data_IF_148508237705
#
_entry.id   IF_148508237705
#
_cell.length_a   1.000
_cell.length_b   1.000
_cell.length_c   1.000
_cell.angle_alpha   90.00
_cell.angle_beta   90.00
_cell.angle_gamma   90.00
#
_symmetry.space_group_name_H-M   'P 1'
#
loop_
_entity.id
_entity.type
_entity.pdbx_description
1 polymer ?
#
# COMPACT_ATOMS: atom_id res chain seq x y z
N UNK A 1 -3.43 -23.80 -11.35
CA UNK A 1 -4.75 -24.99 -10.60
C UNK A 1 -5.37 -23.59 -10.72
N UNK A 2 -6.99 -23.30 -11.02
CA UNK A 2 -7.68 -23.28 -10.75
C UNK A 2 -8.57 -23.84 -9.26
N UNK A 3 -8.61 -22.82 -7.91
CA UNK A 3 -9.27 -22.62 -7.10
C UNK A 3 -10.82 -22.21 -6.88
N UNK A 4 -11.54 -23.12 -6.22
CA UNK A 4 -12.74 -22.88 -6.02
C UNK A 4 -12.46 -22.26 -4.48
N UNK A 5 -13.45 -20.78 -4.39
CA UNK A 5 -13.24 -19.77 -3.14
C UNK A 5 -15.26 -19.95 -2.87
N UNK A 6 -15.36 -20.55 -2.19
CA UNK A 6 -17.05 -20.95 -1.13
C UNK A 6 -17.43 -21.29 -3.14
N UNK A 7 -18.93 -21.43 -2.89
CA UNK A 7 -20.33 -21.99 -4.48
C UNK A 7 -19.92 -21.03 -5.26
N UNK A 8 -19.60 -19.90 -5.33
CA UNK A 8 -19.94 -18.78 -6.12
C UNK A 8 -18.56 -18.17 -7.10
N UNK A 9 -17.28 -18.58 -6.64
CA UNK A 9 -16.31 -17.68 -7.20
C UNK A 9 -15.09 -18.87 -7.55
N UNK A 10 -14.39 -18.49 -8.50
CA UNK A 10 -13.14 -19.19 -9.08
C UNK A 10 -11.84 -18.40 -9.36
N UNK A 11 -10.88 -19.08 -8.48
CA UNK A 11 -9.32 -17.90 -8.41
C UNK A 11 -9.10 -18.99 -9.67
N UNK A 12 -8.29 -18.37 -10.72
CA UNK A 12 -7.34 -18.56 -11.59
C UNK A 12 -5.89 -18.56 -11.64
N UNK A 13 -5.04 -17.11 -11.45
CA UNK A 13 -4.59 -16.53 -11.24
C UNK A 13 -3.62 -15.67 -10.52
N UNK A 14 -2.54 -15.67 -9.98
CA UNK A 14 -2.13 -15.14 -9.02
C UNK A 14 -2.03 -13.40 -9.37
N UNK A 15 -2.56 -12.81 -8.84
CA UNK A 15 -2.16 -11.34 -9.00
C UNK A 15 -0.82 -10.48 -7.94
N UNK A 16 -1.24 -10.84 -7.29
CA UNK A 16 0.10 -10.39 -6.17
C UNK A 16 0.05 -11.09 -4.92
N UNK A 17 1.10 -10.71 -4.21
CA UNK A 17 1.29 -11.21 -2.43
C UNK A 17 1.63 -10.52 -1.83
N UNK A 18 0.92 -10.32 -0.75
CA UNK A 18 1.22 -9.04 0.07
C UNK A 18 1.24 -10.08 1.88
N UNK A 19 1.74 -9.09 2.82
CA UNK A 19 1.52 -9.27 4.32
C UNK A 19 0.13 -10.00 4.82
N UNK A 20 -1.16 -9.84 3.79
CA UNK A 20 -2.30 -9.80 4.44
C UNK A 20 -3.25 -11.33 3.70
N UNK A 21 -2.23 -11.95 3.03
CA UNK A 21 -2.91 -12.99 2.08
C UNK A 21 -2.10 -12.53 0.44
N UNK A 22 -3.05 -13.53 0.05
CA UNK A 22 -2.76 -14.14 -1.93
C UNK A 22 -3.57 -12.80 -2.75
N UNK A 23 -3.60 -11.83 -3.59
CA UNK A 23 -4.79 -11.73 -4.50
C UNK A 23 -4.65 -12.46 -5.76
N UNK A 24 -6.24 -12.88 -5.72
CA UNK A 24 -5.91 -13.66 -7.59
C UNK A 24 -7.13 -13.23 -8.27
N UNK A 25 -6.82 -13.41 -9.84
CA UNK A 25 -7.71 -13.07 -10.73
C UNK A 25 -8.98 -13.85 -10.55
N UNK A 26 -9.70 -14.02 -10.44
CA UNK A 26 -11.07 -14.73 -10.55
C UNK A 26 -12.04 -14.62 -11.03
N UNK A 27 -13.04 -15.70 -11.57
CA UNK A 27 -14.50 -15.05 -11.96
C UNK A 27 -15.69 -15.63 -11.09
N UNK A 28 -16.32 -14.65 -11.29
CA UNK A 28 -17.74 -15.19 -10.23
C UNK A 28 -19.36 -14.76 -10.90
N UNK A 29 -19.95 -14.68 -10.33
CA UNK A 29 -21.34 -14.58 -11.46
C UNK A 29 -21.82 -13.78 -12.50
N UNK A 30 -20.98 -12.34 -12.10
CA UNK A 30 -21.49 -10.96 -12.73
C UNK A 30 -19.76 -11.19 -13.80
N UNK A 31 -18.97 -11.99 -14.06
CA UNK A 31 -17.81 -11.83 -14.62
C UNK A 31 -16.22 -11.51 -13.64
N UNK A 32 -15.37 -11.22 -14.44
CA UNK A 32 -14.04 -11.27 -13.60
C UNK A 32 -13.61 -10.27 -12.09
N UNK A 33 -13.38 -10.84 -11.36
CA UNK A 33 -13.43 -10.23 -10.33
C UNK A 33 -11.45 -10.53 -9.43
N UNK A 34 -11.10 -9.70 -8.76
CA UNK A 34 -10.13 -9.40 -7.76
C UNK A 34 -10.48 -10.17 -6.50
N UNK A 35 -9.98 -11.50 -6.22
CA UNK A 35 -10.31 -12.30 -4.89
C UNK A 35 -8.99 -12.34 -3.88
N UNK A 36 -9.38 -11.24 -2.77
CA UNK A 36 -7.81 -11.74 -1.51
C UNK A 36 -8.49 -12.53 -0.98
N UNK A 37 -7.52 -13.77 -0.89
CA UNK A 37 -7.63 -14.82 -0.10
C UNK A 37 -6.51 -14.59 1.50
N UNK A 38 -7.46 -14.17 2.04
CA UNK A 38 -6.36 -14.27 3.45
C UNK A 38 -5.71 -15.17 4.33
N UNK A 39 -4.57 -14.96 4.79
CA UNK A 39 -3.37 -16.53 5.67
C UNK A 39 -4.63 -17.11 6.26
N UNK A 40 -4.12 -18.31 6.01
CA UNK A 40 -4.68 -19.08 6.94
C UNK A 40 -5.01 -18.97 8.50
N UNK A 41 -3.93 -18.45 8.99
CA UNK A 41 -3.28 -18.11 10.59
C UNK A 41 -4.34 -17.00 11.21
N UNK A 42 -5.08 -16.07 10.19
CA UNK A 42 -5.77 -14.91 10.55
C UNK A 42 -7.35 -15.79 10.11
N UNK A 43 -7.54 -16.44 9.46
CA UNK A 43 -8.54 -17.15 9.04
C UNK A 43 -9.53 -17.73 10.44
N UNK A 44 -8.36 -18.38 11.27
CA UNK A 44 -8.37 -19.51 11.92
C UNK A 44 -8.85 -18.83 13.34
N UNK A 45 -8.84 -17.27 13.97
CA UNK A 45 -8.98 -17.06 14.61
C UNK A 45 -10.60 -16.19 14.44
N UNK A 46 -10.97 -16.61 15.25
CA UNK A 46 -12.61 -16.78 15.49
C UNK A 46 -13.04 -14.80 15.97
N UNK A 47 -12.02 -14.56 16.40
CA UNK A 47 -12.62 -13.26 17.47
C UNK A 47 -12.25 -12.22 16.11
N UNK A 48 -11.48 -12.40 15.28
CA UNK A 48 -10.63 -11.80 13.98
C UNK A 48 -11.91 -12.01 12.58
N UNK A 49 -12.34 -12.72 12.42
CA UNK A 49 -13.47 -13.18 12.03
C UNK A 49 -14.50 -12.62 11.81
N UNK A 50 -15.07 -12.98 12.95
CA UNK A 50 -16.12 -12.16 14.04
C UNK A 50 -15.77 -10.65 13.69
N UNK A 51 -15.03 -9.88 13.74
CA UNK A 51 -14.60 -8.47 13.60
C UNK A 51 -14.67 -8.17 12.06
N UNK A 52 -13.84 -8.77 11.19
CA UNK A 52 -14.46 -8.78 9.77
C UNK A 52 -15.49 -8.76 8.99
N UNK A 53 -16.45 -10.03 9.82
CA UNK A 53 -17.89 -10.30 9.10
C UNK A 53 -18.58 -8.74 9.59
N UNK A 54 -18.27 -8.14 10.82
CA UNK A 54 -19.09 -6.81 11.15
C UNK A 54 -18.74 -5.77 10.21
N UNK A 55 -17.58 -5.37 10.49
CA UNK A 55 -17.03 -4.69 9.30
C UNK A 55 -17.68 -4.54 7.76
N UNK A 56 -17.76 -5.81 7.60
CA UNK A 56 -18.20 -6.31 6.32
C UNK A 56 -19.56 -4.87 5.35
N UNK A 57 -20.68 -5.02 6.59
CA UNK A 57 -21.91 -4.10 6.19
C UNK A 57 -21.27 -2.40 5.66
N UNK A 58 -20.31 -1.84 6.15
CA UNK A 58 -19.71 -0.84 5.73
C UNK A 58 -18.98 -0.78 4.83
N UNK A 59 -18.42 -2.21 4.54
CA UNK A 59 -17.59 -2.13 2.97
C UNK A 59 -18.20 -2.28 1.81
N UNK A 60 -19.08 -3.25 2.04
CA UNK A 60 -19.89 -3.74 1.06
C UNK A 60 -20.51 -2.87 0.84
N UNK A 61 -21.48 -2.00 1.45
CA UNK A 61 -22.16 -0.61 1.35
C UNK A 61 -21.35 0.80 0.51
N UNK A 62 -20.12 0.39 0.39
CA UNK A 62 -19.07 1.56 0.03
C UNK A 62 -19.04 1.48 -1.57
N UNK A 63 -19.78 2.01 -2.14
CA UNK A 63 -19.32 2.55 -3.08
C UNK A 63 -18.88 4.73 -3.65
N UNK A 64 -17.94 4.19 -4.93
CA UNK A 64 -17.25 5.00 -4.91
C UNK A 64 -16.31 5.28 -6.18
N UNK A 65 -16.35 6.27 -7.17
CA UNK A 65 -15.48 6.07 -8.03
C UNK A 65 -13.96 5.72 -7.88
N UNK A 66 -13.69 6.51 -7.14
CA UNK A 66 -12.07 6.63 -6.02
C UNK A 66 -12.04 4.70 -5.20
N UNK A 67 -13.32 3.94 -5.38
CA UNK A 67 -12.82 3.40 -4.07
C UNK A 67 -12.45 1.96 -4.78
N UNK A 68 -12.01 1.11 -5.09
CA UNK A 68 -12.46 -0.48 -5.22
C UNK A 68 -13.39 -1.40 -4.56
N UNK A 69 -14.42 -1.35 -5.14
CA UNK A 69 -16.17 -2.19 -4.83
C UNK A 69 -15.86 -3.48 -4.39
N UNK A 70 -15.69 -3.49 -2.69
CA UNK A 70 -15.90 -5.10 -2.18
C UNK A 70 -17.50 -5.47 -2.87
N UNK A 71 -17.87 -6.84 -3.59
CA UNK A 71 -18.71 -7.23 -4.17
C UNK A 71 -18.86 -8.26 -3.20
N UNK A 72 -18.36 -8.83 -2.23
CA UNK A 72 -18.68 -10.46 -1.65
C UNK A 72 -17.38 -10.45 -0.43
N UNK A 73 -18.10 -10.78 0.39
CA UNK A 73 -17.11 -11.99 1.94
C UNK A 73 -17.53 -13.00 1.57
N UNK A 74 -16.34 -14.24 1.35
CA UNK A 74 -16.37 -15.40 1.74
C UNK A 74 -15.77 -16.14 2.95
N UNK A 75 -16.81 -16.86 3.39
CA UNK A 75 -15.97 -17.51 4.94
C UNK A 75 -16.63 -19.40 4.18
N UNK A 76 -15.38 -20.01 3.73
CA UNK A 76 -15.89 -21.21 3.48
C UNK A 76 -14.59 -22.36 3.95
N UNK A 77 -15.18 -22.87 5.43
CA UNK A 77 -13.92 -23.51 6.15
C UNK A 77 -12.68 -22.53 6.90
N UNK A 78 -11.87 -22.51 5.88
CA UNK A 78 -10.32 -22.25 6.52
C UNK A 78 -10.11 -20.91 5.46
N UNK A 79 -10.72 -20.78 4.55
CA UNK A 79 -10.73 -19.94 3.69
C UNK A 79 -11.56 -18.57 3.97
N UNK A 80 -11.03 -17.33 3.97
CA UNK A 80 -11.68 -16.10 4.49
C UNK A 80 -11.18 -15.66 2.95
N UNK A 81 -12.11 -15.37 2.28
CA UNK A 81 -11.76 -14.61 0.82
C UNK A 81 -12.54 -13.23 0.75
N UNK A 82 -11.84 -12.18 0.33
CA UNK A 82 -12.38 -10.65 0.20
C UNK A 82 -12.72 -10.88 -1.96
N UNK A 83 -14.16 -10.40 -1.73
CA UNK A 83 -14.43 -10.31 -3.17
C UNK A 83 -14.34 -8.62 -4.20
N UNK A 84 -13.59 -8.61 -4.76
CA UNK A 84 -13.65 -6.81 -5.19
C UNK A 84 -13.50 -6.98 -6.49
N UNK A 85 -13.82 -5.66 -7.21
CA UNK A 85 -14.35 -5.08 -8.50
C UNK A 85 -12.49 -5.48 -8.76
N UNK A 86 -12.40 -5.78 -10.19
CA UNK A 86 -11.32 -5.81 -10.84
C UNK A 86 -10.56 -4.68 -11.80
N UNK A 87 -9.93 -4.28 -11.08
CA UNK A 87 -9.50 -2.58 -11.55
C UNK A 87 -7.83 -3.46 -12.36
N UNK A 88 -8.12 -2.72 -13.89
CA UNK A 88 -7.14 -2.97 -15.17
C UNK A 88 -6.37 -1.77 -14.96
N UNK A 89 -5.24 -2.27 -14.54
CA UNK A 89 -4.02 -1.41 -14.22
C UNK A 89 -2.90 -1.95 -13.08
N UNK A 90 -2.16 -0.94 -12.72
CA UNK A 90 -1.28 -1.18 -11.90
C UNK A 90 -1.26 -0.53 -10.67
N UNK A 91 -0.77 -0.93 -9.29
CA UNK A 91 -0.51 0.27 -8.02
C UNK A 91 0.53 1.26 -8.64
N UNK A 92 0.19 2.13 -7.32
CA UNK A 92 1.06 3.58 -7.36
C UNK A 92 2.68 3.25 -7.42
N UNK A 93 2.56 2.26 -6.09
CA UNK A 93 4.15 1.68 -5.67
C UNK A 93 5.26 1.34 -6.95
N UNK A 94 4.35 0.62 -7.80
CA UNK A 94 4.93 -0.11 -9.44
C UNK A 94 5.28 1.65 -10.26
N UNK A 95 4.61 2.47 -10.15
CA UNK A 95 4.54 3.19 -11.11
C UNK A 95 5.82 4.20 -10.11
N UNK A 96 5.62 4.39 -9.09
CA UNK A 96 6.84 5.07 -8.40
C UNK A 96 7.90 4.58 -8.65
N UNK A 97 8.31 3.41 -8.77
CA UNK A 97 9.45 2.57 -8.71
C UNK A 97 10.18 3.07 -9.90
N UNK A 98 9.41 2.97 -11.35
CA UNK A 98 9.33 2.82 -12.68
C UNK A 98 9.76 4.76 -12.63
N UNK A 99 8.67 5.88 -12.04
CA UNK A 99 9.38 7.26 -12.41
C UNK A 99 9.85 7.72 -11.50
N UNK A 100 10.37 7.13 -10.55
CA UNK A 100 10.99 8.12 -9.27
C UNK A 100 10.21 8.79 -8.60
N UNK A 101 9.55 9.93 -9.17
CA UNK A 101 8.63 10.96 -8.73
C UNK A 101 7.51 11.39 -10.13
N UNK A 102 6.82 12.00 -9.77
CA UNK A 102 6.02 12.57 -10.69
C UNK A 102 5.76 14.05 -10.79
N UNK A 103 5.43 14.11 -12.29
CA UNK A 103 5.18 15.61 -11.77
C UNK A 103 3.92 16.26 -10.90
N UNK A 104 4.09 17.60 -10.10
CA UNK A 104 3.18 18.05 -8.94
C UNK A 104 2.03 17.77 -9.69
N UNK A 105 1.73 18.03 -11.20
CA UNK A 105 0.20 18.19 -10.72
C UNK A 105 -0.74 16.93 -11.55
N UNK A 106 0.37 15.46 -11.74
CA UNK A 106 -0.36 14.49 -11.62
C UNK A 106 0.01 13.95 -10.12
N UNK A 107 0.61 14.04 -9.19
CA UNK A 107 0.77 13.40 -7.87
C UNK A 107 -0.37 13.91 -7.47
N UNK A 108 -1.20 15.60 -7.13
CA UNK A 108 -1.86 15.99 -6.54
C UNK A 108 -3.39 15.54 -7.54
N UNK A 109 -3.06 15.34 -8.65
CA UNK A 109 -4.74 15.25 -9.23
C UNK A 109 -4.65 13.51 -8.91
N UNK A 110 -3.91 12.22 -8.65
CA UNK A 110 -3.79 11.02 -7.67
C UNK A 110 -4.37 11.23 -6.41
N UNK A 111 -3.74 12.10 -6.04
CA UNK A 111 -3.87 12.15 -4.48
C UNK A 111 -5.14 13.34 -3.89
N UNK A 112 -5.74 13.71 -4.95
CA UNK A 112 -7.06 14.15 -4.99
C UNK A 112 -8.19 13.09 -5.38
N UNK A 113 -8.12 12.37 -5.68
CA UNK A 113 -9.24 11.08 -5.88
C UNK A 113 -9.17 10.29 -4.73
N UNK A 114 -7.57 9.83 -4.25
CA UNK A 114 -7.86 9.18 -3.00
C UNK A 114 -8.31 9.85 -2.17
N UNK A 115 -8.40 11.17 -2.19
CA UNK A 115 -8.96 11.88 -1.16
C UNK A 115 -10.30 11.99 -0.81
N UNK A 116 -11.33 11.76 -1.71
CA UNK A 116 -12.61 11.74 -2.21
C UNK A 116 -12.87 10.12 -1.69
N UNK A 117 -12.54 9.59 -2.22
CA UNK A 117 -12.20 8.08 -1.66
C UNK A 117 -12.26 8.02 -0.39
N UNK A 118 -11.29 8.33 0.59
CA UNK A 118 -11.48 8.68 2.04
C UNK A 118 -12.64 9.52 2.40
N UNK A 119 -13.09 10.38 1.94
CA UNK A 119 -13.92 10.91 2.38
C UNK A 119 -15.71 10.42 2.46
N UNK A 120 -15.84 9.49 1.26
CA UNK A 120 -16.74 8.50 1.57
C UNK A 120 -16.45 7.42 2.76
N UNK A 121 -15.46 6.97 2.47
CA UNK A 121 -15.40 6.30 3.55
C UNK A 121 -15.19 6.80 4.96
N UNK A 122 -14.74 7.50 5.29
CA UNK A 122 -15.44 8.56 6.29
C UNK A 122 -16.45 8.73 6.66
N UNK A 123 -17.10 9.34 5.62
CA UNK A 123 -18.48 9.38 6.02
C UNK A 123 -19.22 8.32 5.91
N UNK A 124 -18.89 7.28 5.67
CA UNK A 124 -19.60 5.73 5.99
C UNK A 124 -18.88 4.78 7.43
N UNK A 125 -17.89 5.86 7.95
CA UNK A 125 -17.56 5.41 9.81
C UNK A 125 -16.73 4.25 9.24
N UNK A 126 -16.08 4.26 8.52
CA UNK A 126 -14.70 3.63 7.81
C UNK A 126 -13.46 4.44 7.67
N UNK A 127 -12.50 3.69 8.42
CA UNK A 127 -11.15 4.49 8.58
C UNK A 127 -10.51 3.46 7.79
N UNK A 128 -9.20 3.91 7.20
CA UNK A 128 -8.40 2.86 6.16
C UNK A 128 -7.12 2.51 6.71
N UNK A 129 -6.77 3.34 7.57
CA UNK A 129 -5.73 2.85 8.41
C UNK A 129 -4.05 2.53 7.83
N UNK A 130 -4.29 2.46 6.31
CA UNK A 130 -3.02 1.67 5.94
C UNK A 130 -3.19 2.32 4.61
N UNK A 131 -3.32 3.52 4.27
CA UNK A 131 -2.49 4.52 3.15
C UNK A 131 -1.55 4.33 2.50
N UNK A 132 -1.63 4.19 1.28
CA UNK A 132 0.03 3.82 1.11
C UNK A 132 0.30 3.43 -0.58
N UNK A 133 1.09 3.98 -1.32
CA UNK A 133 1.29 3.54 -2.80
C UNK A 133 0.73 2.42 -2.74
N UNK A 134 0.88 1.04 -2.54
CA UNK A 134 0.91 0.04 -2.98
C UNK A 134 -0.85 -0.16 -2.74
N UNK A 135 -1.46 0.20 -1.99
CA UNK A 135 -2.98 0.52 -1.73
C UNK A 135 -3.82 1.20 -2.51
N UNK A 136 -2.96 2.11 -3.58
CA UNK A 136 -3.64 2.93 -4.73
C UNK A 136 -3.47 2.59 -5.99
N UNK A 137 -4.79 1.93 -6.39
CA UNK A 137 -4.80 1.68 -7.88
C UNK A 137 -4.94 2.47 -8.81
N UNK A 138 -3.92 2.28 -10.16
CA UNK A 138 -4.10 3.40 -11.30
C UNK A 138 -5.06 2.24 -12.41
N UNK A 139 -6.28 3.16 -12.83
CA UNK A 139 -7.17 2.38 -13.54
C UNK A 139 -6.26 2.49 -15.01
N UNK A 140 -6.15 1.92 -15.91
CA UNK A 140 -5.15 2.35 -17.15
C UNK A 140 -6.29 2.61 -18.47
N UNK A 141 -8.08 1.90 -17.90
CA UNK A 141 -8.53 1.93 -18.82
C UNK A 141 -9.49 3.19 -18.97
N UNK A 142 -9.46 4.00 -17.41
CA UNK A 142 -10.27 5.24 -17.72
C UNK A 142 -9.53 6.41 -18.37
N UNK A 143 -10.00 7.56 -18.41
CA UNK A 143 -9.88 8.49 -19.15
C UNK A 143 -8.91 9.07 -18.24
N UNK A 144 -7.38 9.94 -19.09
CA UNK A 144 -6.48 10.65 -17.97
C UNK A 144 -7.02 11.90 -18.04
N UNK A 145 -7.04 12.27 -16.52
CA UNK A 145 -6.72 13.24 -15.84
C UNK A 145 -5.73 14.55 -16.04
N UNK A 146 -6.08 15.51 -15.00
CA UNK A 146 -4.45 16.47 -15.03
C UNK A 146 -3.36 15.71 -15.40
N UNK A 147 -2.27 16.60 -15.58
CA UNK A 147 -1.04 15.77 -16.01
C UNK A 147 -0.59 14.71 -16.28
N UNK A 148 -1.87 14.05 -17.13
CA UNK A 148 -1.53 12.74 -17.19
C UNK A 148 -1.92 11.77 -16.62
N UNK A 149 -2.26 11.65 -15.15
CA UNK A 149 -2.75 10.96 -14.28
C UNK A 149 -3.91 10.36 -14.58
N UNK A 150 -3.57 8.83 -14.60
CA UNK A 150 -5.01 7.95 -14.34
C UNK A 150 -5.80 8.07 -13.56
N UNK A 151 -7.40 7.80 -13.56
CA UNK A 151 -7.77 7.95 -11.62
C UNK A 151 -7.33 6.79 -10.92
N UNK A 152 -7.77 7.43 -10.08
CA UNK A 152 -6.82 6.54 -8.96
C UNK A 152 -8.07 6.04 -7.82
N UNK A 153 -7.80 4.98 -7.59
CA UNK A 153 -9.09 4.28 -6.94
C UNK A 153 -8.30 3.24 -5.20
N UNK A 154 -8.77 3.36 -4.40
CA UNK A 154 -8.11 2.78 -2.93
C UNK A 154 -8.65 1.51 -2.93
N UNK A 155 -7.84 0.61 -2.45
CA UNK A 155 -7.94 -0.40 -1.87
C UNK A 155 -7.30 -0.84 -0.65
N UNK A 156 -7.86 -2.27 -0.43
CA UNK A 156 -7.26 -2.47 0.88
C UNK A 156 -7.66 -2.53 2.16
N UNK A 157 -8.66 -1.49 2.09
CA UNK A 157 -9.22 -0.96 3.43
C UNK A 157 -9.14 -1.56 4.81
N UNK A 158 -8.30 -1.24 5.62
CA UNK A 158 -7.83 -2.20 7.06
C UNK A 158 -8.09 -3.33 7.49
N UNK A 159 -8.12 -4.04 6.29
CA UNK A 159 -8.47 -5.55 6.52
C UNK A 159 -7.50 -6.59 7.54
N UNK A 160 -5.61 -5.78 6.35
CA UNK A 160 -4.86 -6.49 7.63
C UNK A 160 -4.87 -6.02 8.96
N UNK A 161 -5.29 -4.65 9.05
CA UNK A 161 -5.01 -3.82 10.80
C UNK A 161 -6.04 -4.06 11.52
N UNK A 162 -7.36 -4.70 10.95
CA UNK A 162 -8.15 -5.38 11.97
C UNK A 162 -7.79 -6.93 12.92
N UNK A 163 -6.40 -6.99 12.16
CA UNK A 163 -5.93 -8.44 12.43
C UNK A 163 -4.83 -7.43 14.02
N UNK A 164 -4.23 -6.30 13.85
CA UNK A 164 -3.61 -5.92 14.92
C UNK A 164 -4.57 -5.37 15.89
N UNK A 165 -4.89 -6.09 16.32
CA UNK A 165 -5.61 -5.71 17.96
C UNK A 165 -3.87 -5.52 18.81
N UNK A 166 -4.29 -4.91 19.68
CA UNK A 166 -3.45 -4.93 20.62
C UNK A 166 -3.75 -5.77 21.88
N UNK A 167 -3.14 -7.11 21.86
CA UNK A 167 -3.31 -8.32 22.79
C UNK A 167 -2.00 -7.57 23.48
N UNK A 168 -1.85 -7.52 24.67
CA UNK A 168 -0.78 -6.66 25.52
C UNK A 168 0.21 -7.58 25.49
N UNK A 169 1.20 -6.98 24.99
CA UNK A 169 2.28 -7.81 24.57
C UNK A 169 3.31 -6.18 24.05
N UNK A 170 4.10 -5.77 24.92
CA UNK A 170 5.31 -4.99 24.93
C UNK A 170 5.91 -4.98 23.28
N UNK A 171 6.28 -3.64 23.30
CA UNK A 171 6.97 -4.01 22.34
C UNK A 171 7.94 -4.80 21.05
N UNK A 172 7.87 -4.00 19.70
CA UNK A 172 7.82 -5.06 19.23
C UNK A 172 6.98 -6.15 17.98
N UNK A 173 6.22 -5.56 16.99
CA UNK A 173 5.93 -6.09 16.29
C UNK A 173 5.46 -4.95 15.29
N UNK A 174 5.62 -3.87 15.05
CA UNK A 174 5.30 -2.97 13.98
C UNK A 174 5.28 -4.02 12.86
N UNK A 175 4.47 -4.47 11.93
CA UNK A 175 4.04 -5.26 10.93
C UNK A 175 3.59 -4.68 10.22
N UNK A 176 4.38 -3.78 9.04
CA UNK A 176 4.53 -3.03 8.30
C UNK A 176 5.53 -1.98 7.70
N UNK A 177 4.99 -1.29 6.62
CA UNK A 177 6.54 -0.11 6.37
C UNK A 177 6.03 1.10 7.28
N UNK A 178 6.95 1.03 8.36
CA UNK A 178 6.69 2.48 9.38
C UNK A 178 6.50 4.00 8.87
N UNK A 179 6.69 3.89 6.97
CA UNK A 179 7.35 5.23 6.78
C UNK A 179 5.41 6.29 6.35
N UNK A 180 4.23 5.54 6.59
CA UNK A 180 3.41 6.06 6.45
C UNK A 180 2.43 5.74 8.01
N UNK A 181 3.13 6.05 8.71
CA UNK A 181 2.28 5.99 10.22
C UNK A 181 1.84 7.12 11.00
N UNK A 182 0.91 7.84 11.43
CA UNK A 182 0.92 8.98 11.94
C UNK A 182 1.40 8.98 13.33
N UNK A 183 1.66 10.01 14.03
CA UNK A 183 2.60 9.89 15.03
C UNK A 183 1.57 9.53 16.39
N UNK A 184 0.47 9.38 16.09
CA UNK A 184 -0.54 9.31 17.63
C UNK A 184 -0.77 7.67 17.21
N UNK A 185 -0.42 7.32 16.20
CA UNK A 185 -0.52 5.82 16.18
C UNK A 185 0.70 5.08 16.88
N UNK A 186 2.15 5.82 16.43
CA UNK A 186 3.23 5.66 17.53
C UNK A 186 3.07 5.44 18.80
N UNK A 187 2.85 6.28 18.95
CA UNK A 187 1.72 6.36 20.87
C UNK A 187 1.23 5.58 21.05
N UNK A 188 0.61 4.82 20.49
CA UNK A 188 -0.37 4.07 20.85
C UNK A 188 -2.12 4.49 21.01
N UNK A 189 -2.29 5.83 20.29
CA UNK A 189 -3.85 6.18 20.42
C UNK A 189 -4.69 5.67 19.44
N UNK A 190 -5.90 5.46 19.74
CA UNK A 190 -6.75 5.01 19.17
C UNK A 190 -6.99 5.62 17.24
N UNK A 191 -6.80 4.85 16.20
CA UNK A 191 -6.88 5.33 14.73
C UNK A 191 -8.14 5.99 14.98
N UNK A 192 -8.47 7.08 14.12
CA UNK A 192 -9.23 8.04 13.52
C UNK A 192 -9.04 8.37 12.18
N UNK A 193 -10.25 9.14 11.52
CA UNK A 193 -10.00 9.73 10.30
C UNK A 193 -8.66 10.27 10.17
N UNK A 194 -7.91 11.16 10.90
CA UNK A 194 -6.89 11.87 10.87
C UNK A 194 -5.45 11.26 10.19
N UNK A 195 -5.61 9.44 10.54
CA UNK A 195 -4.46 9.11 10.57
C UNK A 195 -4.14 8.69 8.88
N UNK A 196 -5.46 8.79 8.33
CA UNK A 196 -5.38 8.61 6.92
C UNK A 196 -4.77 9.82 6.08
N UNK A 197 -5.34 10.91 6.66
CA UNK A 197 -4.99 12.14 5.96
C UNK A 197 -3.45 12.22 6.04
N UNK A 198 -2.48 12.33 7.28
CA UNK A 198 -1.34 12.12 7.63
C UNK A 198 -0.62 11.18 6.56
N UNK A 199 -0.84 9.93 6.80
CA UNK A 199 -0.40 8.76 5.56
C UNK A 199 -0.77 9.13 4.26
N UNK A 200 -1.49 9.66 4.05
CA UNK A 200 -1.94 10.51 2.32
C UNK A 200 -0.98 11.41 2.15
N UNK A 201 -0.95 12.71 2.81
CA UNK A 201 0.19 13.39 2.78
C UNK A 201 1.31 13.28 3.14
N UNK A 202 2.19 12.29 3.72
CA UNK A 202 2.99 11.44 3.38
C UNK A 202 3.38 10.65 2.18
N UNK A 203 2.46 10.18 1.74
CA UNK A 203 2.16 9.76 -0.12
C UNK A 203 2.47 10.96 -0.76
N UNK A 204 1.98 11.86 -0.80
CA UNK A 204 1.92 12.86 -1.59
C UNK A 204 3.17 13.53 -1.71
N UNK A 205 4.11 13.49 -0.56
CA UNK A 205 5.47 13.81 -0.12
C UNK A 205 6.21 13.28 -1.23
N UNK A 206 6.41 11.86 -0.89
CA UNK A 206 7.04 10.50 -2.08
C UNK A 206 6.98 10.62 -2.74
N UNK A 207 5.47 11.21 -3.70
CA UNK A 207 5.25 11.16 -4.96
C UNK A 207 5.76 13.00 -5.57
N UNK A 208 6.02 13.35 -5.13
CA UNK A 208 7.03 15.04 -5.46
C UNK A 208 8.34 14.62 -5.12
N UNK A 209 8.88 14.20 -4.10
CA UNK A 209 10.02 14.06 -3.74
C UNK A 209 11.25 12.64 -3.94
N UNK A 210 10.23 11.87 -4.37
CA UNK A 210 10.80 10.14 -4.59
C UNK A 210 11.29 9.84 -3.77
N UNK A 211 11.01 10.29 -2.06
CA UNK A 211 11.30 9.49 -0.70
C UNK A 211 10.23 10.31 -0.20
N UNK A 212 10.16 9.29 0.99
CA UNK A 212 9.44 9.67 2.42
C UNK A 212 10.44 10.73 3.13
N UNK A 213 9.37 11.44 3.85
CA UNK A 213 9.53 12.74 4.37
C UNK A 213 10.59 12.46 5.97
N UNK A 214 10.29 10.82 6.22
CA UNK A 214 10.88 10.59 7.57
C UNK A 214 11.65 9.39 7.37
N UNK A 215 11.47 8.69 6.10
CA UNK A 215 12.20 7.50 5.55
C UNK A 215 13.81 6.98 5.39
N UNK A 216 14.00 6.14 5.47
CA UNK A 216 15.65 5.48 5.91
C UNK A 216 16.29 5.45 7.17
N UNK A 217 16.88 4.30 6.78
CA UNK A 217 17.58 3.66 8.67
C UNK A 217 16.73 2.74 9.06
N UNK A 218 17.02 2.27 10.17
CA UNK A 218 16.40 1.19 11.12
C UNK A 218 14.58 2.10 11.09
N UNK A 219 13.50 1.09 11.62
CA UNK A 219 12.22 1.41 11.31
C UNK A 219 12.08 1.92 12.44
N UNK A 220 12.69 2.01 13.67
CA UNK A 220 12.68 2.72 15.17
C UNK A 220 13.09 4.11 14.70
N UNK A 221 13.85 4.60 14.18
CA UNK A 221 14.45 5.81 14.08
C UNK A 221 13.57 6.57 12.73
N UNK A 222 12.85 5.92 12.21
CA UNK A 222 11.72 6.09 11.28
C UNK A 222 10.38 6.65 12.53
N UNK A 223 10.23 5.90 13.14
CA UNK A 223 8.97 5.74 13.61
C UNK A 223 9.20 7.30 15.04
N UNK A 224 10.39 7.29 15.51
CA UNK A 224 11.06 8.41 16.19
C UNK A 224 10.76 9.43 15.32
N UNK A 225 11.17 9.85 14.05
CA UNK A 225 10.83 10.83 13.19
C UNK A 225 9.32 11.58 13.00
N UNK A 226 8.38 10.54 12.95
CA UNK A 226 7.11 11.08 12.33
C UNK A 226 7.14 11.56 14.26
N UNK A 227 7.17 10.88 14.83
CA UNK A 227 7.09 11.97 16.39
C UNK A 227 7.60 13.15 16.31
N UNK A 228 8.57 13.27 16.67
CA UNK A 228 9.94 14.26 16.78
C UNK A 228 10.17 15.11 16.08
N UNK A 229 10.52 14.68 14.37
CA UNK A 229 10.72 15.66 13.29
C UNK A 229 9.90 16.47 12.50
N UNK A 230 10.69 17.39 12.11
CA UNK A 230 9.53 18.54 11.20
C UNK A 230 9.84 18.09 9.52
N UNK A 231 8.57 18.07 8.80
CA UNK A 231 8.84 17.88 7.19
C UNK A 231 9.84 19.06 6.92
N UNK A 232 10.42 18.07 5.68
CA UNK A 232 11.67 19.13 4.90
C UNK A 232 10.99 19.81 3.69
N UNK A 233 11.22 21.13 3.70
CA UNK A 233 10.62 21.68 2.85
C UNK A 233 10.77 21.49 0.92
N UNK A 234 9.77 20.89 0.56
CA UNK A 234 10.64 20.90 -0.99
C UNK A 234 10.47 21.61 -1.87
N UNK A 235 11.76 22.31 -2.30
CA UNK A 235 11.90 23.39 -3.17
C UNK A 235 11.71 22.89 -4.58
N UNK A 236 10.66 24.21 -5.15
CA UNK A 236 10.21 24.09 -6.35
C UNK A 236 8.56 23.90 -6.33
N UNK A 237 7.80 23.53 -5.52
CA UNK A 237 6.57 23.43 -5.68
C UNK A 237 5.68 24.69 -4.54
N UNK A 238 4.59 25.06 -5.25
CA UNK A 238 3.95 26.44 -4.88
C UNK A 238 3.76 26.34 -3.66
N UNK A 239 4.00 27.76 -2.73
CA UNK A 239 3.74 27.74 -1.19
C UNK A 239 2.47 27.28 -0.56
N UNK A 240 0.89 27.55 -1.26
CA UNK A 240 -0.36 26.89 -0.88
C UNK A 240 -0.22 25.15 -1.06
N UNK A 241 0.69 24.58 -1.88
CA UNK A 241 0.73 23.40 -1.95
C UNK A 241 1.62 22.85 -0.44
N UNK A 242 2.68 23.77 -0.71
CA UNK A 242 3.48 23.63 0.95
C UNK A 242 2.80 23.51 2.22
N UNK A 243 2.01 24.61 2.27
CA UNK A 243 1.03 24.63 3.47
C UNK A 243 0.37 23.37 3.38
N UNK A 244 -0.61 23.56 2.68
CA UNK A 244 -1.43 22.55 2.32
C UNK A 244 -1.06 20.94 3.02
N UNK A 245 0.09 20.77 2.42
CA UNK A 245 1.48 19.35 2.96
C UNK A 245 1.83 19.34 4.29
N UNK A 246 2.31 20.76 5.04
CA UNK A 246 2.79 20.59 6.10
C UNK A 246 1.41 20.56 7.11
N UNK A 247 0.05 21.28 6.66
CA UNK A 247 -0.97 20.98 7.88
C UNK A 247 -1.35 19.48 8.33
N UNK A 248 -1.28 19.01 6.46
CA UNK A 248 -2.10 17.57 6.53
C UNK A 248 -0.52 16.67 7.45
N UNK A 249 0.55 17.27 7.35
CA UNK A 249 1.65 16.06 8.56
C UNK A 249 1.56 17.01 9.83
N UNK A 250 0.61 17.78 10.46
CA UNK A 250 0.78 17.91 11.54
C UNK A 250 0.75 17.33 12.56
N UNK A 251 1.30 17.13 13.89
CA UNK A 251 1.57 15.97 15.03
C UNK A 251 0.47 15.88 15.32
N UNK A 252 -0.37 17.17 15.13
CA UNK A 252 -2.11 17.53 16.52
C UNK A 252 -2.45 16.85 15.02
N UNK A 253 -3.33 15.71 15.75
CA UNK A 253 -4.40 15.40 14.60
C UNK A 253 -5.95 15.99 14.25
N UNK A 254 -5.77 16.86 15.18
CA UNK A 254 -7.03 17.75 15.27
C UNK A 254 -6.64 18.78 14.34
N UNK A 255 -5.53 19.31 14.16
CA UNK A 255 -5.31 20.21 13.45
C UNK A 255 -5.10 20.11 11.47
N UNK A 256 -5.35 18.64 11.34
CA UNK A 256 -5.29 18.11 9.94
C UNK A 256 -6.64 18.56 8.84
N UNK A 257 -6.63 18.33 7.78
CA UNK A 257 -8.01 18.52 7.62
C UNK A 257 -8.89 17.13 7.00
N UNK A 258 -9.66 17.29 6.98
CA UNK A 258 -10.45 16.17 6.39
C UNK A 258 -10.53 16.11 5.08
N UNK A 259 -10.74 14.27 4.76
CA UNK A 259 -10.72 14.14 3.27
C UNK A 259 -11.23 15.16 2.38
N UNK A 260 -12.75 15.55 2.36
CA UNK A 260 -13.33 16.29 1.72
C UNK A 260 -12.68 17.39 1.23
N UNK A 261 -12.27 18.41 2.57
CA UNK A 261 -11.19 19.79 2.39
C UNK A 261 -10.38 19.53 1.61
N UNK A 262 -9.12 18.61 2.46
CA UNK A 262 -8.09 17.92 1.28
C UNK A 262 -8.25 18.01 -0.22
N UNK A 263 -9.09 16.99 -0.77
CA UNK A 263 -9.66 17.05 -2.03
C UNK A 263 -10.01 18.26 -2.61
N UNK A 264 -10.98 18.87 -2.53
CA UNK A 264 -11.20 20.19 -2.67
C UNK A 264 -10.24 20.91 -3.04
N UNK A 265 -9.59 21.35 -1.81
CA UNK A 265 -8.03 22.09 -2.17
C UNK A 265 -6.90 21.91 -2.89
N UNK A 266 -6.91 20.58 -2.70
CA UNK A 266 -5.78 19.65 -3.76
C UNK A 266 -6.09 20.33 -5.31
N UNK A 267 -7.59 19.80 -5.99
CA UNK A 267 -7.89 19.87 -7.06
C UNK A 267 -8.04 22.05 -7.58
N UNK A 268 -8.37 22.81 -6.28
CA UNK A 268 -7.94 24.05 -6.50
C UNK A 268 -6.85 24.35 -6.75
N UNK A 269 -5.64 23.66 -6.88
CA UNK A 269 -4.41 23.89 -7.07
C UNK A 269 -3.99 23.34 -8.60
N UNK A 270 -4.63 22.66 -9.16
CA UNK A 270 -4.11 22.24 -10.59
C UNK A 270 -4.03 22.72 -11.32
N UNK A 271 -4.83 24.08 -11.38
CA UNK A 271 -3.95 24.85 -12.57
C UNK A 271 -2.75 25.84 -12.21
N UNK A 272 -2.72 26.21 -11.47
CA UNK A 272 -0.83 25.94 -11.02
C UNK A 272 0.11 25.83 -11.13
N UNK A 273 -0.37 24.40 -11.06
CA UNK A 273 0.87 23.17 -11.40
C UNK A 273 0.70 22.78 -12.42
N UNK A 274 0.24 23.25 -13.40
CA UNK A 274 -0.05 22.97 -14.92
C UNK A 274 1.15 22.92 -15.38
N UNK A 275 1.65 21.90 -16.17
CA UNK A 275 3.10 22.10 -17.08
C UNK A 275 4.25 22.13 -16.26
N UNK A 276 4.68 21.99 -15.13
CA UNK A 276 5.26 21.89 -14.03
C UNK A 276 5.77 20.45 -14.32
N UNK A 277 7.29 20.72 -14.31
CA UNK A 277 7.96 19.00 -14.23
C UNK A 277 8.00 18.55 -13.20
N UNK A 278 9.27 17.13 -12.91
CA UNK A 278 8.97 16.57 -11.87
C UNK A 278 10.17 17.59 -11.03
N UNK A 279 10.08 17.67 -9.59
CA UNK A 279 10.91 18.11 -9.01
C UNK A 279 12.67 17.46 -8.83
N UNK A 280 13.47 18.73 -9.06
CA UNK A 280 14.78 18.61 -8.95
C UNK A 280 15.15 18.52 -7.35
N UNK A 281 15.14 17.55 -7.20
CA UNK A 281 15.49 17.23 -5.09
C UNK A 281 16.27 16.07 -4.89
N UNK A 282 17.03 16.40 -4.67
CA UNK A 282 18.11 15.14 -4.25
C UNK A 282 17.95 14.35 -2.39
N UNK A 283 17.72 13.27 -2.53
CA UNK A 283 17.52 12.53 -1.55
C UNK A 283 18.34 13.22 -0.39
N UNK A 284 18.03 13.16 0.96
CA UNK A 284 19.25 13.26 1.92
C UNK A 284 19.90 12.09 2.14
N UNK A 285 21.22 12.82 2.68
CA UNK A 285 22.24 11.65 2.98
C UNK A 285 21.86 11.00 4.28
N UNK A 286 21.75 9.72 4.10
CA UNK A 286 21.34 8.52 5.27
C UNK A 286 22.18 9.15 6.44
N UNK A 287 21.97 10.20 7.47
CA UNK A 287 22.77 10.31 8.18
C UNK A 287 23.35 9.44 9.20
N UNK A 288 24.47 8.62 9.04
CA UNK A 288 25.40 7.64 9.82
C UNK A 288 24.63 8.02 11.10
N UNK A 289 24.33 6.81 11.79
CA UNK A 289 23.80 6.95 13.42
C UNK A 289 25.50 6.98 14.34
N UNK A 290 26.06 7.97 14.73
CA UNK A 290 27.02 7.69 15.55
C UNK A 290 27.29 6.56 16.24
N UNK A 291 28.12 5.72 15.79
CA UNK A 291 28.60 4.13 16.11
C UNK A 291 28.41 4.18 17.90
N UNK A 292 27.27 3.62 18.72
CA UNK A 292 27.34 4.01 20.04
C UNK A 292 28.28 3.36 20.73
N UNK A 293 29.33 2.50 19.74
CA UNK A 293 30.63 1.98 20.57
C UNK A 293 31.72 2.66 20.63
N UNK A 294 31.35 4.33 20.31
CA UNK A 294 32.57 4.71 20.55
C UNK A 294 32.42 5.73 22.54
N UNK A 295 30.86 5.95 22.55
CA UNK A 295 30.76 6.67 24.08
C UNK A 295 31.10 5.89 25.47
N UNK A 296 31.46 4.13 24.94
CA UNK A 296 32.15 3.34 25.90
C UNK A 296 33.65 3.86 26.51
N UNK A 297 34.37 4.19 25.78
CA UNK A 297 35.86 4.07 25.76
C UNK A 297 35.90 6.28 26.94
N UNK A 298 35.34 6.82 26.81
CA UNK A 298 35.76 8.08 27.52
C UNK A 298 35.20 8.07 28.91
N UNK A 299 34.35 6.46 29.41
CA UNK A 299 34.99 7.04 30.99
C UNK A 299 35.32 5.82 32.05
N UNK A 300 36.27 5.78 31.39
CA UNK A 300 37.42 4.71 32.36
C UNK A 300 38.92 5.32 32.26
N UNK A 301 38.61 6.38 33.59
CA UNK A 301 40.12 7.07 33.83
C UNK A 301 39.32 7.79 35.74
N UNK A 302 39.66 6.38 36.41
CA UNK A 302 39.96 6.43 38.19
C UNK A 302 40.01 5.65 38.56
N UNK A 303 40.66 5.32 39.63
CA UNK A 303 41.85 4.42 40.35
C UNK A 303 40.76 3.56 41.11
N UNK A 304 40.64 1.86 41.62
CA UNK A 304 40.90 1.10 42.44
C UNK A 304 40.80 1.15 44.01
N UNK A 305 40.40 0.08 44.75
CA UNK A 305 40.55 -1.18 44.54
C UNK A 305 40.11 -3.00 44.92
N UNK A 306 40.04 -3.67 44.24
CA UNK A 306 40.22 -4.67 44.89
C UNK A 306 38.82 -5.19 45.99
N UNK A 307 38.25 -6.54 45.25
CA UNK A 307 37.52 -7.20 46.00
C UNK A 307 37.05 -8.91 44.94
N UNK A 308 37.25 -9.21 45.41
CA UNK A 308 37.35 -11.19 44.61
C UNK A 308 36.37 -11.75 43.64
N UNK A 309 36.76 -12.66 43.38
CA UNK A 309 35.42 -13.04 41.75
C UNK A 309 34.76 -14.17 41.94
N UNK A 310 33.57 -13.52 41.86
CA UNK A 310 32.38 -14.31 41.84
C UNK A 310 32.09 -14.92 40.34
N UNK A 311 32.88 -16.13 39.87
CA UNK A 311 32.43 -17.12 38.97
C UNK A 311 30.62 -17.06 38.43
N UNK A 312 30.51 -16.75 37.59
CA UNK A 312 29.19 -16.67 36.66
C UNK A 312 29.88 -18.13 35.43
N UNK A 313 28.65 -18.32 34.90
CA UNK A 313 28.95 -19.88 34.19
C UNK A 313 28.40 -19.31 32.66
N UNK A 314 29.26 -19.66 31.57
CA UNK A 314 29.01 -20.47 30.20
C UNK A 314 27.84 -19.06 29.42
N UNK A 315 28.83 -18.32 28.77
CA UNK A 315 27.79 -17.29 27.02
C UNK A 315 28.28 -18.75 26.31
N UNK A 316 27.35 -19.24 25.51
CA UNK A 316 27.80 -20.03 24.17
C UNK A 316 27.77 -19.09 23.09
N UNK A 317 29.14 -19.23 22.44
CA UNK A 317 29.61 -18.61 20.93
C UNK A 317 28.45 -18.37 20.15
N UNK A 318 27.70 -17.45 20.08
CA UNK A 318 27.01 -17.14 18.96
C UNK A 318 27.90 -17.11 17.36
N UNK A 319 27.78 -18.02 16.08
CA UNK A 319 28.55 -18.03 14.96
C UNK A 319 28.61 -17.26 14.01
N UNK A 320 29.81 -16.77 13.69
CA UNK A 320 29.93 -15.63 12.86
C UNK A 320 29.67 -16.44 11.15
N UNK A 321 28.55 -15.68 10.42
CA UNK A 321 28.00 -16.32 8.92
C UNK A 321 26.94 -16.17 8.79
N UNK A 322 26.16 -15.36 8.99
CA UNK A 322 25.00 -14.62 7.89
C UNK A 322 24.69 -13.48 7.66
N UNK A 323 25.06 -13.38 5.97
CA UNK A 323 24.87 -12.03 5.47
C UNK A 323 23.40 -11.26 5.72
N UNK A 324 23.04 -10.51 5.94
CA UNK A 324 21.37 -9.79 6.69
C UNK A 324 20.88 -10.43 4.99
N UNK A 325 20.06 -10.51 5.01
CA UNK A 325 19.05 -10.93 3.74
C UNK A 325 18.00 -9.67 4.19
N UNK A 326 17.89 -8.55 2.90
CA UNK A 326 17.19 -7.43 2.96
C UNK A 326 15.88 -7.82 2.95
N UNK A 327 15.25 -7.71 3.94
CA UNK A 327 14.01 -8.00 4.86
C UNK A 327 12.93 -7.39 4.36
N UNK A 328 13.44 -5.66 3.57
CA UNK A 328 12.87 -4.64 3.62
C UNK A 328 11.80 -4.68 1.78
N UNK A 329 12.32 -6.05 1.11
CA UNK A 329 11.93 -5.94 -0.73
C UNK A 329 10.61 -7.28 -0.28
N UNK A 330 10.85 -7.80 0.47
CA UNK A 330 9.48 -9.18 0.30
C UNK A 330 7.86 -8.69 0.84
N UNK A 331 7.81 -7.37 1.54
CA UNK A 331 6.43 -7.38 1.30
C UNK A 331 5.36 -5.92 0.92
N UNK A 332 5.79 -6.08 -0.57
CA UNK A 332 5.14 -5.48 -1.61
C UNK A 332 4.05 -6.36 -2.39
N UNK A 333 3.23 -5.55 -1.91
CA UNK A 333 2.00 -6.36 -2.66
C UNK A 333 1.98 -5.88 -4.37
N UNK A 334 2.64 -5.85 -4.84
CA UNK A 334 2.55 -5.69 -6.45
C UNK A 334 1.37 -6.00 -6.99
N UNK A 335 -0.01 -5.55 -8.06
CA UNK A 335 -0.73 -5.45 -8.40
C UNK A 335 -0.91 -5.48 -9.69
N UNK A 336 -0.44 -6.04 -10.92
CA UNK A 336 -0.50 -5.73 -12.32
C UNK A 336 -1.63 -7.02 -13.14
N UNK A 337 -2.55 -6.56 -13.15
CA UNK A 337 -3.57 -6.97 -13.78
C UNK A 337 -2.89 -6.84 -15.66
N UNK A 338 -2.84 -8.22 -16.47
CA UNK A 338 -2.30 -8.61 -17.47
C UNK A 338 -3.49 -7.58 -18.88
N UNK A 339 -2.98 -7.31 -19.90
CA UNK A 339 -4.01 -6.92 -20.44
C UNK A 339 -4.57 -8.20 -21.48
N UNK A 340 -5.74 -7.76 -22.22
CA UNK A 340 -6.74 -8.57 -22.83
C UNK A 340 -5.66 -9.70 -23.89
N UNK A 341 -4.95 -9.32 -24.46
CA UNK A 341 -3.83 -9.95 -25.32
C UNK A 341 -3.04 -10.79 -24.75
N UNK A 342 -2.99 -10.28 -23.19
CA UNK A 342 -1.69 -11.41 -22.85
C UNK A 342 -2.14 -12.54 -21.90
N UNK A 343 -3.81 -12.11 -21.72
CA UNK A 343 -4.44 -13.36 -21.08
C UNK A 343 -5.20 -14.44 -22.59
N UNK A 344 -5.23 -13.77 -23.29
CA UNK A 344 -5.77 -14.73 -24.96
C UNK A 344 -4.62 -15.81 -25.10
N UNK A 345 -3.23 -15.29 -24.80
CA UNK A 345 -2.15 -16.39 -25.18
C UNK A 345 -2.14 -17.56 -24.71
N UNK A 346 -2.73 -18.13 -23.41
CA UNK A 346 -2.96 -19.48 -23.18
C UNK A 346 -3.60 -20.55 -23.71
N UNK A 347 -3.90 -20.78 -24.91
CA UNK A 347 -4.89 -21.67 -25.50
C UNK A 347 -4.36 -21.81 -26.82
N UNK A 348 -3.02 -22.38 -27.23
CA UNK A 348 -2.62 -23.17 -28.53
C UNK A 348 -2.61 -24.60 -28.52
N UNK A 349 -3.76 -25.12 -28.86
CA UNK A 349 -4.01 -26.41 -29.21
C UNK A 349 -2.89 -27.00 -29.82
N UNK A 350 -2.21 -28.12 -30.24
CA UNK A 350 -1.69 -28.65 -31.24
C UNK A 350 -1.89 -28.62 -32.53
N UNK A 351 -1.61 -28.10 -33.81
CA UNK A 351 -1.70 -28.51 -35.07
C UNK A 351 -1.60 -29.80 -35.66
N UNK A 352 -2.48 -30.10 -35.96
CA UNK A 352 -2.63 -31.74 -36.48
C UNK A 352 -2.63 -31.10 -37.91
N UNK A 353 -1.51 -31.45 -38.90
CA UNK A 353 -1.43 -31.34 -39.91
C UNK A 353 -2.21 -32.54 -40.77
N UNK A 354 -3.03 -32.37 -41.62
CA UNK A 354 -3.63 -33.28 -42.85
C UNK A 354 -3.63 -32.95 -44.33
N UNK A 355 -3.34 -33.18 -44.94
CA UNK A 355 -2.48 -32.30 -46.51
C UNK A 355 -4.08 -33.28 -46.80
N UNK A 356 -4.09 -32.37 -48.48
CA UNK A 356 -4.32 -32.67 -49.59
C UNK A 356 -5.93 -32.46 -50.16
N UNK A 357 -5.99 -32.33 -51.53
CA UNK A 357 -7.09 -32.66 -52.74
C UNK A 357 -8.59 -31.72 -52.64
N UNK A 358 -8.78 -30.95 -53.02
CA UNK A 358 -9.01 -30.43 -54.69
C UNK A 358 -10.36 -30.81 -55.11
N UNK A 359 -10.26 -29.90 -56.06
CA UNK A 359 -11.62 -29.81 -57.31
C UNK A 359 -13.32 -29.70 -56.88
N UNK A 360 -12.80 -27.86 -57.74
CA UNK A 360 -13.43 -27.63 -59.03
C UNK A 360 -15.20 -26.94 -58.61
N UNK A 361 -15.30 -26.03 -59.04
CA UNK A 361 -16.32 -24.99 -59.81
C UNK A 361 -17.63 -25.90 -59.79
N UNK A 362 -18.63 -24.86 -59.60
CA UNK A 362 -19.69 -24.64 -60.65
C UNK A 362 -20.52 -23.39 -60.34
N UNK A 363 -20.23 -22.00 -60.63
CA UNK A 363 -21.25 -20.98 -61.02
C UNK A 363 -23.03 -21.58 -60.93
N UNK A 364 -23.73 -20.37 -60.70
CA UNK A 364 -25.16 -19.87 -60.93
C UNK A 364 -25.73 -19.44 -60.21
N UNK A 365 -26.53 -18.06 -60.80
CA UNK A 365 -27.20 -17.43 -59.94
C UNK A 365 -28.37 -17.26 -60.87
N UNK A 366 -29.21 -16.68 -61.09
CA UNK A 366 -30.28 -16.23 -60.12
C UNK A 366 -32.34 -16.52 -60.19
N UNK A 367 -32.40 -16.11 -59.71
CA UNK A 367 -34.23 -15.86 -58.82
C UNK A 367 -34.30 -15.17 -57.78
#
# INVERSE_FOLDING_TARGET
MARKIGSRYTAHQILGRGSAGTVWLGEGPEGPVAIKLLREDLASDQELVSRFVQERTALLGLEHPHVVSVRDLVVDGNDLALVMDLVRGTDLRTRLDRERRLAPEAAVAVVADVADGLAAAHAAGVVHRDVKPENVLLDMQGPLGPGGSHPALLTDFGVAKLIDTPRRTRATKIIGTPDYLAPEIVEGLPPRASVDIYALATVLYELLAGFTPFGGGHPGAVLRRHVTETVVPLPGIPDELWQLLVQCLAKAPASRLRASELGARLRELLPLLAGMGPLDVDEPDAEQEPDASEEAATSAGSAAPAGEPVRRRGAVPLVPGAKPADSNRDTHTSMRVPAPDELAGGARAPSVTAAVAGVAVVEQLPS
#
